data_IF_533734885787
#
_entry.id   IF_533734885787
#
_cell.length_a   1.000
_cell.length_b   1.000
_cell.length_c   1.000
_cell.angle_alpha   90.00
_cell.angle_beta   90.00
_cell.angle_gamma   90.00
#
_symmetry.space_group_name_H-M   'P 1'
#
loop_
_entity.id
_entity.type
_entity.pdbx_description
1 polymer ?
#
# COMPACT_ATOMS: atom_id res chain seq x y z
N UNK A 1 4.45 22.29 -24.27
CA UNK A 1 4.42 24.08 -24.24
C UNK A 1 2.75 24.64 -23.30
N UNK A 2 2.53 24.31 -21.76
CA UNK A 2 1.33 24.91 -21.38
C UNK A 2 2.12 26.39 -20.97
N UNK A 3 1.54 27.40 -21.13
CA UNK A 3 1.64 29.01 -20.62
C UNK A 3 1.11 29.11 -19.19
N UNK A 4 2.20 29.33 -18.47
CA UNK A 4 1.31 29.87 -16.96
C UNK A 4 0.70 31.14 -17.03
N UNK A 5 -0.42 31.37 -17.01
CA UNK A 5 -1.25 32.69 -16.89
C UNK A 5 -1.03 32.95 -15.53
N UNK A 6 -0.06 34.31 -15.19
CA UNK A 6 0.02 35.13 -14.34
C UNK A 6 -1.64 36.15 -14.54
N UNK A 7 -2.76 35.91 -13.42
CA UNK A 7 -3.83 37.21 -13.37
C UNK A 7 -2.98 38.04 -12.45
N UNK A 8 -2.82 39.24 -13.09
CA UNK A 8 -2.26 40.56 -12.43
C UNK A 8 -3.79 41.59 -12.10
N UNK A 9 -4.39 41.51 -10.95
CA UNK A 9 -5.51 41.83 -10.51
C UNK A 9 -5.15 43.26 -10.17
N UNK A 10 -5.26 44.23 -11.15
CA UNK A 10 -5.16 45.57 -10.85
C UNK A 10 -6.34 46.06 -10.18
N UNK A 11 -6.29 46.84 -8.71
CA UNK A 11 -7.56 47.56 -8.55
C UNK A 11 -7.25 48.87 -8.30
N UNK A 12 -8.11 49.35 -9.31
CA UNK A 12 -8.25 50.93 -9.54
C UNK A 12 -8.89 51.40 -8.22
N UNK A 13 -7.79 52.10 -7.71
CA UNK A 13 -8.23 53.50 -6.54
C UNK A 13 -8.87 54.75 -7.11
N UNK A 14 -10.68 54.92 -6.75
CA UNK A 14 -10.83 56.16 -7.19
C UNK A 14 -10.79 56.90 -5.56
N UNK A 15 -10.22 58.12 -5.64
CA UNK A 15 -10.29 58.77 -4.36
C UNK A 15 -11.62 59.96 -4.61
N UNK A 16 -11.90 60.18 -3.71
CA UNK A 16 -13.17 61.30 -3.60
C UNK A 16 -12.79 61.80 -1.88
N UNK A 17 -12.79 62.70 -1.75
CA UNK A 17 -12.32 63.40 -0.22
C UNK A 17 -13.28 63.76 0.53
N UNK A 18 -12.70 63.98 1.49
CA UNK A 18 -13.29 65.24 2.37
C UNK A 18 -14.15 64.43 3.99
N UNK A 19 -13.15 64.71 5.10
CA UNK A 19 -13.87 64.49 6.48
C UNK A 19 -13.15 64.06 7.38
N UNK A 20 -12.50 64.70 8.17
CA UNK A 20 -11.53 64.36 9.55
C UNK A 20 -12.45 63.64 10.99
N UNK A 21 -12.12 62.49 11.10
CA UNK A 21 -12.35 61.66 11.57
C UNK A 21 -11.04 60.44 12.00
N UNK A 22 -10.22 61.01 13.23
CA UNK A 22 -9.35 59.48 13.10
C UNK A 22 -10.04 58.23 13.75
N UNK A 23 -10.11 57.11 13.14
CA UNK A 23 -10.26 56.11 13.26
C UNK A 23 -9.19 55.09 12.81
N UNK A 24 -8.68 54.42 13.52
CA UNK A 24 -7.49 53.84 13.47
C UNK A 24 -8.09 52.33 12.59
N UNK A 25 -7.88 52.60 10.95
CA UNK A 25 -8.09 51.07 10.00
C UNK A 25 -6.85 50.30 10.46
N UNK A 26 -6.86 49.37 11.41
CA UNK A 26 -6.72 48.17 10.95
C UNK A 26 -6.82 47.07 9.67
N UNK A 27 -5.82 47.81 8.89
CA UNK A 27 -5.36 46.86 7.58
C UNK A 27 -5.37 45.92 7.65
N UNK A 28 -6.24 44.62 7.63
CA UNK A 28 -6.06 43.18 7.72
C UNK A 28 -5.37 43.26 6.38
N UNK A 29 -4.42 42.83 6.32
CA UNK A 29 -3.87 42.49 5.44
C UNK A 29 -3.97 41.07 5.34
N UNK A 30 -5.08 40.87 4.02
CA UNK A 30 -5.10 39.03 3.06
C UNK A 30 -4.38 38.67 3.18
N UNK A 31 -3.83 37.77 4.26
CA UNK A 31 -2.72 36.48 3.94
C UNK A 31 -3.04 36.22 2.73
N UNK A 32 -2.54 36.02 1.16
CA UNK A 32 -2.84 35.45 0.14
C UNK A 32 -2.45 33.72 0.53
N UNK A 33 -2.99 33.02 1.25
CA UNK A 33 -2.89 31.67 1.57
C UNK A 33 -2.17 31.17 0.16
N UNK A 34 -1.18 30.89 -0.53
CA UNK A 34 -0.41 30.17 -1.70
C UNK A 34 -0.92 28.95 -0.81
N UNK A 35 -1.68 27.89 -1.80
CA UNK A 35 -2.31 26.78 -1.54
C UNK A 35 -1.11 26.01 -1.77
N UNK A 36 -0.40 24.89 -1.38
CA UNK A 36 0.66 24.52 -1.98
C UNK A 36 0.57 23.08 -3.13
N UNK A 37 1.30 23.34 -4.21
CA UNK A 37 1.07 22.75 -5.19
C UNK A 37 1.32 21.24 -5.07
N UNK A 38 0.83 19.99 -5.91
CA UNK A 38 1.45 18.87 -5.78
C UNK A 38 2.58 18.95 -6.28
N UNK A 39 3.25 18.51 -5.76
CA UNK A 39 5.19 18.00 -6.14
C UNK A 39 4.94 16.55 -6.29
N UNK A 40 6.12 16.09 -7.16
CA UNK A 40 6.72 14.95 -7.16
C UNK A 40 8.06 14.73 -7.31
N UNK A 41 8.59 14.46 -5.77
CA UNK A 41 9.66 14.25 -5.60
C UNK A 41 10.40 13.25 -5.67
N UNK A 42 11.61 13.25 -6.38
CA UNK A 42 12.39 11.83 -5.98
C UNK A 42 13.56 11.99 -5.05
N UNK A 43 14.25 11.36 -4.14
CA UNK A 43 14.97 11.61 -2.89
C UNK A 43 15.43 10.09 -2.35
N UNK A 44 16.35 10.11 -1.59
CA UNK A 44 16.65 8.95 -0.86
C UNK A 44 16.64 8.48 0.67
N UNK A 45 16.84 7.60 1.46
CA UNK A 45 16.52 7.36 2.72
C UNK A 45 18.18 7.72 2.86
N UNK A 46 19.36 8.05 3.70
CA UNK A 46 20.59 8.53 4.20
C UNK A 46 21.30 6.84 4.91
N UNK A 47 22.22 6.53 4.04
CA UNK A 47 22.61 4.91 4.31
C UNK A 47 21.91 3.67 3.50
N UNK A 48 20.72 3.93 2.27
CA UNK A 48 20.26 3.61 1.87
C UNK A 48 20.39 3.37 0.16
N UNK A 49 20.29 2.13 -0.66
CA UNK A 49 20.73 2.64 -1.92
C UNK A 49 19.33 2.96 -2.88
N UNK A 50 18.57 2.64 -2.36
CA UNK A 50 16.58 3.05 -2.49
C UNK A 50 16.50 4.12 -2.84
N UNK A 51 16.05 4.52 -3.96
CA UNK A 51 15.46 5.93 -4.75
C UNK A 51 14.25 5.85 -4.25
N UNK A 52 13.31 6.29 -4.11
CA UNK A 52 11.87 6.83 -3.71
C UNK A 52 11.40 7.86 -4.32
N UNK A 53 10.57 7.64 -4.82
CA UNK A 53 9.43 9.17 -5.69
C UNK A 53 8.47 8.79 -4.23
N UNK A 54 7.63 10.26 -4.17
CA UNK A 54 7.61 10.70 -3.39
C UNK A 54 5.96 11.56 -4.49
N UNK A 55 4.54 10.80 -4.12
CA UNK A 55 4.05 11.79 -5.03
C UNK A 55 3.37 12.76 -3.71
N UNK A 56 3.32 13.96 -3.21
CA UNK A 56 2.90 14.61 -2.22
C UNK A 56 1.59 15.76 -2.70
N UNK A 57 0.18 15.18 -2.13
CA UNK A 57 -0.40 16.56 -2.37
C UNK A 57 -0.45 17.30 -1.82
N UNK A 58 -1.15 18.57 -1.90
CA UNK A 58 -1.01 20.13 -0.27
C UNK A 58 -1.53 19.68 0.73
N UNK A 59 -2.57 18.45 0.57
CA UNK A 59 -3.98 18.31 1.72
C UNK A 59 -3.85 16.59 2.35
N UNK A 60 -2.21 15.96 1.70
CA UNK A 60 -2.03 14.54 2.61
C UNK A 60 -2.19 14.61 4.18
N UNK A 61 -3.19 13.85 4.40
CA UNK A 61 -3.23 13.20 5.98
C UNK A 61 -2.49 12.01 6.53
N UNK A 62 -2.46 11.52 5.48
CA UNK A 62 -2.19 9.67 5.37
C UNK A 62 -0.50 9.51 4.49
N UNK A 63 -0.47 8.42 4.85
CA UNK A 63 0.70 8.08 3.33
C UNK A 63 0.65 6.44 3.39
N UNK A 64 1.07 6.25 1.99
CA UNK A 64 0.87 4.63 1.82
C UNK A 64 2.67 4.49 1.28
N UNK A 65 3.15 3.66 1.36
CA UNK A 65 4.45 3.84 1.07
C UNK A 65 3.77 1.83 0.05
N UNK A 66 4.39 1.84 -1.31
CA UNK A 66 4.24 1.24 -2.46
C UNK A 66 5.34 0.05 -2.91
N UNK A 67 4.60 -1.01 -2.39
CA UNK A 67 5.95 -1.89 -3.16
C UNK A 67 5.76 -2.24 -4.12
N UNK A 68 6.90 -2.56 -5.02
CA UNK A 68 6.39 -3.08 -6.24
C UNK A 68 7.05 -4.85 -6.57
N UNK A 69 6.42 -5.43 -7.04
CA UNK A 69 6.85 -7.23 -6.84
C UNK A 69 8.11 -7.41 -7.64
N UNK A 70 8.50 -8.35 -7.40
CA UNK A 70 10.18 -9.17 -7.97
C UNK A 70 9.79 -8.74 -9.61
N UNK A 71 10.96 -7.78 -9.85
CA UNK A 71 11.57 -7.56 -11.10
C UNK A 71 10.88 -6.39 -11.76
N UNK A 72 10.04 -5.85 -10.69
CA UNK A 72 9.30 -4.49 -10.88
C UNK A 72 10.02 -3.42 -10.62
N UNK A 73 9.51 -2.31 -11.00
CA UNK A 73 9.95 -0.81 -10.47
C UNK A 73 9.29 -0.22 -10.01
N UNK A 74 9.30 1.05 -9.37
CA UNK A 74 8.37 2.30 -8.95
C UNK A 74 7.05 2.86 -9.92
N UNK A 75 7.49 2.73 -11.01
CA UNK A 75 6.58 3.56 -11.87
C UNK A 75 5.48 2.30 -12.27
N UNK A 76 6.07 0.80 -12.81
CA UNK A 76 4.82 0.41 -13.04
C UNK A 76 4.22 -0.54 -11.93
N UNK A 77 4.62 -0.38 -10.59
CA UNK A 77 3.77 -0.81 -9.52
C UNK A 77 2.57 0.62 -9.62
N UNK A 78 3.02 1.75 -9.26
CA UNK A 78 2.36 2.93 -9.36
C UNK A 78 0.90 2.61 -10.49
N UNK A 79 1.62 2.72 -11.66
CA UNK A 79 0.76 2.41 -12.99
C UNK A 79 -0.12 1.18 -12.74
N UNK A 80 0.31 -0.06 -12.64
CA UNK A 80 -1.04 -1.32 -12.07
C UNK A 80 -1.52 -0.98 -10.92
N UNK A 81 -1.68 -0.49 -9.72
CA UNK A 81 -2.49 0.25 -8.87
C UNK A 81 -3.54 1.53 -9.53
N UNK A 82 -3.56 1.71 -10.75
CA UNK A 82 -3.73 3.26 -11.32
C UNK A 82 -3.15 4.61 -10.83
N UNK A 83 -2.76 5.19 -10.27
CA UNK A 83 -1.94 5.83 -9.75
C UNK A 83 -0.84 6.61 -10.11
N UNK A 84 -0.43 6.08 -11.34
CA UNK A 84 -0.01 6.59 -12.64
C UNK A 84 -0.10 6.15 -14.46
N UNK A 85 -0.20 6.70 -14.81
CA UNK A 85 -0.81 6.81 -16.57
C UNK A 85 0.16 6.23 -17.14
N UNK A 86 1.48 5.85 -16.50
CA UNK A 86 2.44 5.56 -17.53
C UNK A 86 3.16 4.37 -16.60
N UNK A 87 3.59 3.04 -17.81
CA UNK A 87 4.40 1.93 -16.75
C UNK A 87 5.57 2.04 -16.17
N UNK A 88 6.15 3.17 -17.33
CA UNK A 88 7.96 3.14 -17.37
C UNK A 88 8.51 4.51 -16.82
N UNK A 89 7.51 5.84 -16.83
CA UNK A 89 8.38 6.71 -16.37
C UNK A 89 7.29 7.37 -15.34
N UNK A 90 7.74 7.83 -14.38
CA UNK A 90 6.76 8.68 -13.47
C UNK A 90 7.21 10.57 -13.57
N UNK A 91 6.05 11.13 -14.00
CA UNK A 91 6.02 12.40 -14.35
C UNK A 91 4.73 12.80 -13.78
N UNK A 92 5.15 14.74 -12.88
CA UNK A 92 3.54 15.54 -12.74
C UNK A 92 2.48 15.21 -13.54
N UNK A 93 2.51 15.05 -15.01
CA UNK A 93 2.04 14.65 -15.86
C UNK A 93 0.72 13.92 -16.17
N UNK A 94 1.60 12.86 -15.28
CA UNK A 94 0.94 11.16 -15.35
C UNK A 94 0.14 10.76 -14.13
N UNK A 95 0.20 11.44 -12.76
CA UNK A 95 -0.10 11.32 -11.67
C UNK A 95 -1.37 11.27 -11.74
N UNK A 96 -2.16 10.25 -11.10
CA UNK A 96 -3.79 10.90 -10.79
C UNK A 96 -3.71 11.76 -9.54
N UNK A 97 -3.56 13.00 -9.86
CA UNK A 97 -3.37 13.95 -8.54
C UNK A 97 -5.29 13.96 -7.78
N UNK A 98 -6.25 14.19 -8.54
CA UNK A 98 -7.10 14.09 -7.81
C UNK A 98 -7.89 12.73 -7.19
N UNK A 99 -7.24 11.90 -7.38
CA UNK A 99 -7.58 10.92 -6.41
C UNK A 99 -7.20 11.28 -5.33
N UNK A 100 -5.42 10.97 -5.36
CA UNK A 100 -4.38 11.53 -3.94
C UNK A 100 -4.68 12.62 -3.65
N UNK A 101 -5.42 13.70 -3.31
CA UNK A 101 -6.15 14.58 -3.39
C UNK A 101 -7.59 14.56 -2.51
N UNK A 102 -8.21 13.97 -3.11
CA UNK A 102 -9.57 13.42 -2.83
C UNK A 102 -9.47 12.47 -1.59
N UNK A 103 -8.75 11.42 -1.32
CA UNK A 103 -8.25 10.61 -0.06
C UNK A 103 -7.20 11.04 0.57
N UNK A 104 -6.43 12.16 0.35
CA UNK A 104 -5.94 13.28 1.67
C UNK A 104 -4.19 12.24 1.84
N UNK A 105 -3.56 11.34 0.60
CA UNK A 105 -2.88 10.59 0.87
C UNK A 105 -1.61 10.99 0.06
N UNK A 106 -0.51 11.09 0.49
CA UNK A 106 1.23 11.20 -0.61
C UNK A 106 1.37 9.62 -0.38
N UNK A 107 1.54 9.41 -1.68
CA UNK A 107 1.83 8.19 -2.10
C UNK A 107 3.29 7.89 -2.14
N UNK A 108 3.63 7.13 -1.99
CA UNK A 108 5.13 6.90 -1.40
C UNK A 108 5.99 5.46 -2.25
N UNK A 109 6.72 5.44 -3.22
CA UNK A 109 7.21 4.67 -4.23
C UNK A 109 8.61 4.21 -4.18
N UNK A 110 9.47 3.75 -2.97
CA UNK A 110 10.46 3.41 -3.28
C UNK A 110 11.00 2.18 -4.39
N UNK A 111 12.01 2.16 -4.90
CA UNK A 111 12.78 0.85 -5.90
C UNK A 111 13.69 -0.10 -5.07
N UNK A 112 12.73 -1.38 -4.75
CA UNK A 112 13.57 -2.35 -4.52
C UNK A 112 15.16 -2.66 -5.39
N UNK A 113 16.04 -3.50 -4.33
CA UNK A 113 17.53 -3.49 -4.94
C UNK A 113 17.23 -5.04 -5.83
N UNK A 114 18.29 -5.37 -6.14
CA UNK A 114 19.24 -6.51 -6.71
C UNK A 114 20.38 -7.27 -6.25
N UNK A 115 20.60 -7.76 -6.22
CA UNK A 115 21.97 -8.50 -6.31
C UNK A 115 22.81 -8.32 -7.43
N UNK A 116 23.68 -8.41 -7.82
CA UNK A 116 24.74 -7.57 -8.77
C UNK A 116 24.90 -8.78 -9.80
N UNK A 117 24.35 -10.25 -9.91
CA UNK A 117 24.92 -11.36 -9.79
C UNK A 117 23.42 -11.60 -10.97
N UNK A 118 22.18 -10.98 -10.63
CA UNK A 118 21.08 -11.15 -11.34
C UNK A 118 20.83 -10.25 -12.13
N UNK A 119 21.29 -9.93 -13.28
CA UNK A 119 21.16 -8.70 -14.13
C UNK A 119 19.18 -8.17 -14.17
N UNK A 120 19.22 -7.43 -13.18
CA UNK A 120 17.59 -6.77 -14.28
C UNK A 120 16.33 -7.62 -12.69
N UNK A 121 16.72 -7.93 -11.71
CA UNK A 121 15.62 -8.81 -10.90
C UNK A 121 15.40 -7.66 -10.27
N UNK A 122 15.04 -6.61 -9.76
CA UNK A 122 14.86 -6.07 -8.59
C UNK A 122 13.78 -6.26 -7.63
N UNK A 123 14.49 -6.15 -5.96
CA UNK A 123 13.54 -7.18 -5.35
C UNK A 123 13.41 -6.51 -3.93
N UNK A 124 12.75 -7.16 -2.78
CA UNK A 124 12.99 -7.17 -1.13
C UNK A 124 13.23 -8.21 -0.35
N UNK A 125 14.39 -8.03 -0.10
CA UNK A 125 14.71 -9.05 0.79
C UNK A 125 13.81 -9.19 2.03
N UNK A 126 13.09 -10.61 1.64
CA UNK A 126 12.28 -11.49 2.64
C UNK A 126 13.12 -12.83 2.60
N UNK A 127 12.25 -13.88 3.10
CA UNK A 127 12.56 -15.20 3.34
C UNK A 127 12.76 -15.75 2.23
N UNK A 128 12.79 -15.39 1.10
CA UNK A 128 12.45 -16.08 -0.42
C UNK A 128 13.31 -15.61 -1.15
N UNK A 129 13.69 -14.20 -0.91
CA UNK A 129 14.60 -13.31 -2.07
C UNK A 129 15.56 -12.81 -1.27
N UNK A 130 16.53 -12.70 -1.87
CA UNK A 130 17.80 -11.56 -1.47
C UNK A 130 17.86 -10.51 -2.42
N UNK A 131 17.62 -9.08 -1.67
CA UNK A 131 18.20 -7.93 -2.27
C UNK A 131 19.39 -7.19 -2.37
N UNK A 132 20.63 -7.81 -1.73
CA UNK A 132 21.85 -7.05 -1.06
C UNK A 132 21.75 -6.08 0.00
N UNK A 133 20.67 -5.91 -0.10
CA UNK A 133 20.02 -4.51 1.08
C UNK A 133 19.30 -5.13 2.52
N UNK A 134 19.57 -4.32 3.42
CA UNK A 134 18.72 -4.69 4.47
C UNK A 134 17.50 -3.95 4.63
N UNK A 135 16.35 -4.23 3.80
CA UNK A 135 15.17 -3.59 3.52
C UNK A 135 14.34 -3.27 4.86
N UNK A 136 14.19 -4.57 5.75
CA UNK A 136 13.49 -3.68 6.61
C UNK A 136 14.43 -2.41 7.23
N UNK A 137 15.18 -2.50 7.43
CA UNK A 137 15.96 -1.06 8.27
C UNK A 137 15.58 0.10 7.41
N UNK A 138 15.60 -0.72 6.04
CA UNK A 138 15.53 0.75 5.09
C UNK A 138 13.51 1.33 4.93
N UNK A 139 12.83 0.21 5.19
CA UNK A 139 11.29 0.39 5.54
C UNK A 139 10.97 1.17 6.58
N UNK A 140 11.86 0.79 7.90
CA UNK A 140 11.77 1.30 8.94
C UNK A 140 12.25 3.20 9.24
N UNK A 141 13.45 3.10 8.59
CA UNK A 141 14.23 4.31 8.28
C UNK A 141 13.17 5.60 7.58
N UNK A 142 12.55 4.41 6.01
CA UNK A 142 11.79 5.73 5.39
C UNK A 142 9.99 5.98 6.11
N UNK A 143 9.93 5.05 7.13
CA UNK A 143 8.91 5.55 7.97
C UNK A 143 9.13 6.75 8.72
N UNK A 144 10.37 6.46 9.53
CA UNK A 144 10.89 7.10 9.91
C UNK A 144 10.86 8.91 9.57
N UNK A 145 11.86 8.96 8.35
CA UNK A 145 11.76 9.89 7.16
C UNK A 145 10.35 10.52 6.87
N UNK A 146 8.93 10.07 6.90
CA UNK A 146 7.98 10.40 6.57
C UNK A 146 7.59 11.02 7.51
N UNK A 147 7.72 10.63 8.59
CA UNK A 147 7.14 11.34 9.80
C UNK A 147 7.63 12.69 10.35
N UNK A 148 8.97 12.70 10.56
CA UNK A 148 10.28 13.93 10.39
C UNK A 148 9.74 15.17 9.40
N UNK A 149 10.14 14.62 8.41
CA UNK A 149 9.66 15.52 7.18
C UNK A 149 8.44 16.17 6.54
N UNK A 150 7.14 15.26 6.66
CA UNK A 150 6.07 15.60 6.23
C UNK A 150 5.11 15.89 7.52
N UNK A 151 5.42 15.01 8.47
CA UNK A 151 4.60 15.37 9.88
C UNK A 151 3.41 14.60 9.94
N UNK A 152 3.28 13.45 8.95
CA UNK A 152 2.62 12.55 8.50
C UNK A 152 2.61 10.95 9.73
N UNK A 153 1.73 10.64 10.96
CA UNK A 153 1.85 9.98 11.26
C UNK A 153 0.79 8.41 10.36
N UNK A 154 0.00 8.87 10.19
CA UNK A 154 -0.72 7.58 9.69
C UNK A 154 -0.34 6.97 8.38
N UNK A 155 0.85 6.07 8.18
CA UNK A 155 1.08 5.08 7.29
C UNK A 155 1.11 3.70 7.37
N UNK A 156 0.53 3.48 6.20
CA UNK A 156 0.13 2.12 5.71
C UNK A 156 1.45 1.89 4.38
N UNK A 157 1.84 0.04 5.00
CA UNK A 157 2.50 -0.70 4.00
C UNK A 157 2.00 -1.37 3.03
N UNK A 158 1.87 -1.25 1.97
CA UNK A 158 1.52 -2.03 0.93
C UNK A 158 2.35 -2.61 -0.38
N UNK A 159 1.60 -3.63 -1.03
CA UNK A 159 3.10 -4.30 -1.45
C UNK A 159 2.34 -5.22 -2.22
N UNK A 160 3.08 -5.35 -3.57
CA UNK A 160 2.67 -6.56 -4.86
C UNK A 160 3.62 -8.09 -4.57
N UNK A 161 2.81 -9.24 -4.96
CA UNK A 161 4.11 -9.51 -5.29
C UNK A 161 5.11 -9.92 -4.26
N UNK A 162 6.31 -9.77 -4.22
CA UNK A 162 7.52 -9.89 -3.43
C UNK A 162 7.14 -8.87 -2.56
N UNK A 163 6.74 -7.60 -3.11
CA UNK A 163 6.69 -6.27 -1.93
C UNK A 163 5.36 -7.00 -0.97
N UNK A 164 4.62 -7.44 -1.74
CA UNK A 164 3.52 -7.94 -0.58
C UNK A 164 4.09 -9.08 0.53
N UNK A 165 4.93 -9.90 0.11
CA UNK A 165 5.64 -10.81 0.84
C UNK A 165 6.67 -9.86 1.69
N UNK A 166 7.07 -9.15 1.66
CA UNK A 166 7.64 -8.09 2.33
C UNK A 166 7.38 -7.27 3.23
N UNK A 167 6.03 -6.70 2.72
CA UNK A 167 5.27 -6.17 3.74
C UNK A 167 4.29 -7.34 4.90
N UNK A 168 3.97 -8.42 4.75
CA UNK A 168 4.36 -9.41 5.69
C UNK A 168 5.33 -9.54 6.40
N UNK A 169 6.44 -10.06 5.87
CA UNK A 169 7.88 -9.41 6.99
C UNK A 169 7.51 -8.65 7.93
N UNK A 170 7.64 -7.29 7.40
CA UNK A 170 7.48 -6.03 8.54
C UNK A 170 6.17 -6.26 9.00
N UNK A 171 5.03 -7.24 9.33
CA UNK A 171 3.92 -6.97 9.88
C UNK A 171 4.40 -8.02 11.31
N UNK A 172 5.50 -8.92 10.88
CA UNK A 172 5.03 -9.78 11.35
C UNK A 172 6.78 -9.83 12.47
N UNK A 173 8.22 -8.65 12.09
CA UNK A 173 9.00 -8.30 12.91
C UNK A 173 9.23 -7.26 12.98
N UNK A 174 8.16 -6.85 12.45
CA UNK A 174 8.52 -4.99 13.00
C UNK A 174 6.97 -4.05 12.33
N UNK A 175 5.70 -4.43 13.13
CA UNK A 175 4.99 -4.51 13.24
C UNK A 175 4.69 -2.85 13.46
N UNK A 176 5.00 -2.07 14.90
CA UNK A 176 5.08 -0.84 15.54
C UNK A 176 5.38 0.38 14.04
N UNK A 177 6.31 -0.49 12.88
CA UNK A 177 6.47 0.66 11.86
C UNK A 177 5.60 1.55 11.07
N UNK A 178 4.71 0.83 10.46
CA UNK A 178 3.56 1.04 10.26
C UNK A 178 2.23 1.04 10.84
N UNK A 179 1.31 2.18 10.49
CA UNK A 179 0.36 1.85 11.27
C UNK A 179 -0.95 0.67 10.91
N UNK A 180 -0.73 0.18 9.30
CA UNK A 180 -1.53 -0.71 8.55
C UNK A 180 -0.41 -1.04 7.72
N UNK A 181 -1.26 -2.70 7.10
CA UNK A 181 -0.52 -3.46 6.57
C UNK A 181 -1.21 -3.84 5.41
N UNK A 182 -0.90 -4.00 3.92
CA UNK A 182 -1.44 -4.29 2.75
C UNK A 182 -0.93 -5.12 1.64
N UNK A 183 -1.15 -6.43 1.84
CA UNK A 183 -0.57 -7.71 0.58
C UNK A 183 -1.30 -7.96 -0.44
N UNK A 184 -0.99 -7.32 -1.37
CA UNK A 184 -1.89 -7.75 -2.67
C UNK A 184 -0.83 -8.82 -3.44
N UNK A 185 -1.51 -10.16 -3.82
CA UNK A 185 -0.69 -11.33 -4.58
C UNK A 185 0.44 -11.73 -3.57
N UNK A 186 0.52 -11.74 -2.54
CA UNK A 186 1.68 -11.59 -1.76
C UNK A 186 1.20 -12.56 -0.89
N UNK A 187 2.07 -14.05 -0.90
CA UNK A 187 1.90 -14.86 0.43
C UNK A 187 2.80 -14.84 1.70
N UNK A 188 2.05 -14.79 2.42
CA UNK A 188 2.37 -14.67 3.80
C UNK A 188 3.74 -15.62 4.20
N UNK A 189 4.92 -14.33 4.59
CA UNK A 189 6.40 -15.20 4.37
C UNK A 189 6.52 -16.41 5.24
N UNK A 190 7.30 -17.10 4.90
CA UNK A 190 7.63 -18.04 5.72
C UNK A 190 7.84 -18.46 7.19
N UNK A 191 8.26 -17.34 7.45
CA UNK A 191 8.78 -16.83 9.02
C UNK A 191 7.38 -17.41 10.39
N UNK A 192 5.86 -17.52 9.17
CA UNK A 192 4.85 -17.75 10.19
C UNK A 192 5.09 -18.84 10.62
N UNK A 193 5.80 -20.25 9.87
CA UNK A 193 5.86 -21.90 10.31
C UNK A 193 7.11 -21.82 10.60
N UNK A 194 8.19 -21.38 10.41
CA UNK A 194 9.46 -21.38 11.29
C UNK A 194 9.66 -21.53 12.60
N UNK A 195 10.17 -21.98 13.53
CA UNK A 195 10.37 -22.28 14.47
C UNK A 195 11.33 -21.56 14.76
N UNK A 196 12.57 -21.25 14.26
CA UNK A 196 13.76 -20.73 14.37
C UNK A 196 12.76 -18.76 13.95
N UNK A 197 12.57 -18.45 13.70
CA UNK A 197 11.52 -16.79 13.45
C UNK A 197 10.27 -16.86 13.36
N UNK A 198 9.42 -17.48 14.42
CA UNK A 198 8.20 -17.17 14.45
C UNK A 198 7.58 -15.82 14.43
N UNK A 199 6.35 -15.87 13.55
CA UNK A 199 5.62 -14.24 13.53
C UNK A 199 5.96 -14.19 14.98
N UNK A 200 5.79 -13.05 15.13
CA UNK A 200 5.61 -12.37 16.60
C UNK A 200 5.57 -10.97 16.71
N UNK A 201 4.33 -10.39 16.00
CA UNK A 201 3.75 -9.12 15.86
C UNK A 201 3.55 -8.11 17.37
N UNK A 202 4.03 -9.24 18.15
CA UNK A 202 3.54 -8.32 19.92
C UNK A 202 1.90 -8.11 20.40
N UNK A 203 1.85 -7.53 21.54
CA UNK A 203 0.11 -7.73 21.47
C UNK A 203 -0.29 -6.30 21.39
N UNK A 204 0.13 -5.27 20.32
CA UNK A 204 -0.66 -4.36 19.57
C UNK A 204 -1.31 -4.90 18.26
N UNK A 205 -2.35 -5.06 17.91
CA UNK A 205 -2.76 -5.15 17.31
C UNK A 205 -2.81 -4.47 15.59
N UNK A 206 -2.19 -4.76 14.51
CA UNK A 206 -2.16 -4.11 13.15
C UNK A 206 -2.66 -4.24 12.66
N UNK A 207 -3.28 -3.57 12.28
CA UNK A 207 -4.32 -4.16 10.85
C UNK A 207 -3.49 -4.16 9.40
N UNK A 208 -4.25 -5.32 8.81
CA UNK A 208 -3.89 -6.38 8.41
C UNK A 208 -4.65 -6.45 6.96
N UNK A 209 -4.57 -5.93 5.50
CA UNK A 209 -5.59 -6.78 4.65
C UNK A 209 -4.68 -7.34 3.65
N UNK A 210 -4.87 -8.71 3.42
CA UNK A 210 -4.78 -9.42 2.00
C UNK A 210 -5.82 -9.21 1.17
N UNK A 211 -5.44 -9.24 -0.23
CA UNK A 211 -5.79 -9.25 -1.89
C UNK A 211 -5.28 -10.49 -2.77
N UNK A 212 -6.14 -11.47 -2.56
CA UNK A 212 -5.50 -12.49 -3.77
C UNK A 212 -6.79 -12.94 -4.90
N UNK A 213 -6.29 -13.21 -6.11
CA UNK A 213 -6.62 -14.02 -6.97
C UNK A 213 -6.83 -15.27 -6.90
N UNK A 214 -7.61 -15.88 -7.18
CA UNK A 214 -7.80 -17.51 -7.04
C UNK A 214 -7.78 -18.03 -8.27
N UNK A 215 -7.35 -17.64 -9.30
CA UNK A 215 -6.79 -17.91 -10.59
C UNK A 215 -5.42 -17.44 -10.51
N UNK A 216 -4.63 -17.35 -9.42
CA UNK A 216 -3.34 -16.89 -9.83
C UNK A 216 -2.05 -18.22 -9.71
N UNK A 217 -1.96 -17.95 -11.36
CA UNK A 217 -1.02 -19.26 -11.89
C UNK A 217 0.24 -19.32 -11.16
N UNK A 218 0.81 -17.89 -10.97
CA UNK A 218 2.15 -17.48 -10.65
C UNK A 218 2.20 -18.20 -9.11
N UNK A 219 1.43 -18.48 -8.36
CA UNK A 219 1.62 -18.61 -6.93
C UNK A 219 1.60 -20.33 -6.83
N UNK A 220 0.76 -20.30 -7.64
CA UNK A 220 0.79 -22.26 -7.59
C UNK A 220 1.84 -22.42 -8.34
N UNK A 221 2.48 -22.31 -9.20
CA UNK A 221 3.32 -22.43 -9.87
C UNK A 221 5.19 -22.53 -9.90
N UNK A 222 4.87 -21.60 -8.78
CA UNK A 222 6.18 -21.22 -7.95
C UNK A 222 6.66 -21.90 -6.77
N UNK A 223 5.95 -23.18 -6.70
CA UNK A 223 6.39 -24.41 -6.14
C UNK A 223 7.54 -24.33 -4.71
N UNK A 224 7.77 -23.12 -5.17
CA UNK A 224 9.05 -22.40 -4.16
C UNK A 224 8.44 -22.05 -2.30
N UNK A 225 6.75 -21.80 -2.67
CA UNK A 225 5.90 -21.29 -1.42
C UNK A 225 5.74 -22.63 -0.53
N UNK A 226 6.36 -23.72 -0.44
CA UNK A 226 6.31 -24.92 -0.25
C UNK A 226 5.14 -25.19 0.49
N UNK A 227 3.92 -25.70 -0.52
CA UNK A 227 3.01 -26.48 0.08
C UNK A 227 3.46 -27.59 1.34
N UNK A 228 4.60 -27.82 1.22
CA UNK A 228 5.65 -28.72 2.42
C UNK A 228 5.67 -28.16 3.69
N UNK A 229 5.90 -26.51 3.51
CA UNK A 229 6.41 -25.98 5.00
C UNK A 229 4.93 -25.59 5.49
N UNK A 230 3.74 -25.29 4.55
CA UNK A 230 2.61 -24.89 5.07
C UNK A 230 1.76 -26.05 5.47
N UNK A 231 1.88 -26.57 6.91
CA UNK A 231 1.08 -27.00 8.22
C UNK A 231 -0.83 -26.96 7.69
N UNK A 232 -0.91 -26.70 6.50
CA UNK A 232 -2.57 -26.45 6.26
C UNK A 232 -2.53 -27.40 7.15
N UNK A 233 -4.19 -27.30 8.12
CA UNK A 233 -4.84 -27.81 8.97
C UNK A 233 -5.81 -28.53 8.30
N UNK A 234 -5.40 -29.44 8.33
CA UNK A 234 -5.84 -30.83 7.56
C UNK A 234 -7.66 -30.67 7.14
N UNK A 235 -8.30 -30.21 8.64
CA UNK A 235 -9.76 -29.45 8.45
C UNK A 235 -10.09 -28.76 7.31
N UNK A 236 -9.17 -27.77 7.49
CA UNK A 236 -8.92 -26.64 6.58
C UNK A 236 -9.36 -26.76 4.75
N UNK A 237 -8.11 -27.72 4.79
CA UNK A 237 -8.05 -28.12 3.26
C UNK A 237 -9.35 -29.22 2.93
N UNK A 238 -9.89 -29.97 3.84
CA UNK A 238 -11.40 -30.53 3.35
C UNK A 238 -12.02 -29.70 3.33
N UNK A 239 -12.42 -28.82 3.60
CA UNK A 239 -13.82 -28.20 4.10
C UNK A 239 -13.22 -26.94 2.88
N UNK A 240 -11.93 -26.51 2.48
CA UNK A 240 -11.94 -25.54 1.12
C UNK A 240 -11.90 -25.80 0.30
N UNK A 241 -11.33 -27.33 -0.03
CA UNK A 241 -11.43 -28.24 -1.19
C UNK A 241 -13.02 -28.03 -2.13
N UNK A 242 -13.50 -28.31 -1.58
CA UNK A 242 -15.32 -27.76 -2.31
C UNK A 242 -15.62 -26.26 -2.77
N UNK A 243 -14.35 -25.17 -1.98
CA UNK A 243 -15.01 -23.78 -2.45
C UNK A 243 -13.51 -23.36 -2.98
N UNK A 244 -12.52 -23.77 -2.83
CA UNK A 244 -11.25 -23.29 -3.68
C UNK A 244 -10.26 -24.47 -3.72
N UNK A 245 -9.86 -23.91 -5.29
CA UNK A 245 -9.20 -25.08 -6.06
C UNK A 245 -7.96 -24.65 -5.67
N UNK A 246 -7.53 -23.54 -5.81
CA UNK A 246 -5.97 -22.75 -5.78
C UNK A 246 -5.64 -23.07 -4.01
N UNK A 247 -4.61 -23.68 -4.57
CA UNK A 247 -3.64 -23.70 -3.42
C UNK A 247 -2.88 -22.66 -2.41
N UNK A 248 -2.83 -21.62 -3.13
CA UNK A 248 -2.78 -20.12 -2.96
C UNK A 248 -3.97 -19.83 -1.46
N UNK A 249 -4.87 -19.84 -2.45
CA UNK A 249 -6.25 -19.09 -1.65
C UNK A 249 -6.18 -19.80 -0.32
N UNK A 250 -6.31 -21.14 -0.22
CA UNK A 250 -6.04 -22.01 1.20
C UNK A 250 -5.19 -21.92 1.93
N UNK A 251 -3.39 -21.41 1.10
CA UNK A 251 -2.67 -21.16 1.89
C UNK A 251 -2.59 -20.05 2.82
N UNK A 252 -3.09 -18.55 2.16
CA UNK A 252 -3.68 -17.50 2.79
C UNK A 252 -4.79 -17.54 3.50
N UNK A 253 -5.85 -18.31 3.12
CA UNK A 253 -6.92 -18.33 4.39
C UNK A 253 -6.16 -18.70 5.54
N UNK A 254 -5.98 -20.05 5.64
CA UNK A 254 -5.11 -20.73 6.88
C UNK A 254 -4.07 -19.33 7.65
N UNK A 255 -3.16 -18.52 6.42
CA UNK A 255 -2.32 -17.17 7.62
C UNK A 255 -2.91 -16.78 8.10
N UNK A 256 -4.63 -16.09 7.66
CA UNK A 256 -5.52 -15.12 8.04
C UNK A 256 -6.17 -15.83 9.36
N UNK A 257 -6.16 -17.34 9.23
CA UNK A 257 -6.58 -18.04 10.92
C UNK A 257 -5.34 -17.70 11.62
N UNK A 258 -4.22 -17.97 11.45
CA UNK A 258 -3.03 -17.65 12.64
C UNK A 258 -2.74 -16.41 12.84
N UNK A 259 -3.34 -15.09 12.35
CA UNK A 259 -3.19 -14.34 12.61
C UNK A 259 -4.28 -13.56 13.08
N UNK A 260 -5.70 -13.90 13.30
CA UNK A 260 -6.69 -13.93 14.02
C UNK A 260 -6.49 -14.71 15.11
N UNK A 261 -5.96 -16.01 15.73
CA UNK A 261 -5.78 -16.43 16.61
C UNK A 261 -4.43 -15.48 17.37
N UNK A 262 -3.49 -15.31 16.77
CA UNK A 262 -2.51 -14.42 17.38
C UNK A 262 -2.49 -12.92 17.82
N UNK A 263 -3.67 -12.34 16.90
CA UNK A 263 -4.13 -10.74 17.40
C UNK A 263 -5.18 -10.84 18.58
N UNK A 264 -6.15 -11.45 18.66
CA UNK A 264 -7.66 -11.84 19.15
C UNK A 264 -7.86 -12.62 19.73
N UNK A 265 -7.44 -13.97 19.80
CA UNK A 265 -7.27 -15.24 19.88
C UNK A 265 -8.92 -15.54 19.60
N UNK A 266 -9.25 -15.55 18.51
CA UNK A 266 -10.29 -15.59 17.73
C UNK A 266 -10.17 -16.50 16.94
N UNK A 267 -11.28 -17.17 16.32
CA UNK A 267 -11.21 -18.25 14.89
C UNK A 267 -11.90 -17.80 13.72
N UNK A 268 -11.22 -18.13 12.90
CA UNK A 268 -12.20 -17.76 11.71
C UNK A 268 -12.50 -18.89 10.48
N UNK A 269 -14.03 -19.50 10.55
CA UNK A 269 -14.34 -20.38 9.68
C UNK A 269 -13.97 -20.01 8.46
N UNK A 270 -13.97 -21.29 7.50
CA UNK A 270 -13.74 -20.88 5.92
C UNK A 270 -15.17 -20.72 5.21
N UNK A 271 -15.99 -20.33 5.69
CA UNK A 271 -17.47 -20.23 5.02
C UNK A 271 -18.01 -18.74 5.69
N UNK A 272 -17.04 -18.49 6.70
CA UNK A 272 -17.13 -16.80 7.18
C UNK A 272 -16.92 -15.73 6.33
N UNK A 273 -17.19 -16.14 5.09
CA UNK A 273 -17.11 -14.73 4.11
C UNK A 273 -18.48 -13.81 3.75
N UNK A 274 -18.23 -12.94 3.46
CA UNK A 274 -19.54 -12.00 2.49
C UNK A 274 -19.03 -11.97 0.87
N UNK A 275 -20.14 -12.17 0.64
CA UNK A 275 -20.16 -12.53 -0.91
C UNK A 275 -20.53 -11.50 -1.55
N UNK A 276 -19.61 -10.45 -2.28
CA UNK A 276 -20.11 -9.18 -3.29
C UNK A 276 -19.68 -9.08 -4.20
N UNK A 277 -20.23 -9.20 -5.55
CA UNK A 277 -19.71 -9.19 -7.01
C UNK A 277 -19.05 -10.65 -7.46
N UNK A 278 -17.54 -10.11 -7.72
CA UNK A 278 -16.73 -11.12 -7.91
C UNK A 278 -15.69 -11.15 -6.54
N UNK A 279 -16.06 -10.88 -5.78
CA UNK A 279 -15.07 -10.72 -4.18
C UNK A 279 -15.70 -11.48 -3.02
N UNK A 280 -14.77 -12.19 -2.42
CA UNK A 280 -14.95 -12.81 -1.27
C UNK A 280 -14.62 -12.15 -0.09
N UNK A 281 -14.78 -11.80 1.02
CA UNK A 281 -14.47 -10.83 2.09
C UNK A 281 -14.54 -11.84 3.69
N UNK A 282 -13.42 -11.92 4.01
CA UNK A 282 -13.72 -13.07 5.61
C UNK A 282 -12.91 -11.15 6.49
N UNK A 283 -13.71 -11.07 7.88
CA UNK A 283 -13.38 -10.28 8.20
C UNK A 283 -13.41 -11.07 10.31
N UNK A 284 -12.10 -10.31 10.50
CA UNK A 284 -11.84 -11.23 11.96
C UNK A 284 -11.32 -9.84 12.84
N UNK A 285 -10.84 -10.11 14.44
CA UNK A 285 -10.73 -9.11 15.25
C UNK A 285 -11.10 -7.47 14.72
N UNK A 286 -12.61 -7.52 14.96
CA UNK A 286 -13.36 -6.40 14.53
C UNK A 286 -13.06 -5.83 13.32
N UNK A 287 -12.77 -6.17 12.20
CA UNK A 287 -12.03 -5.76 11.08
C UNK A 287 -10.87 -5.11 10.65
N UNK A 288 -10.06 -5.53 11.97
CA UNK A 288 -9.01 -5.10 11.72
C UNK A 288 -8.01 -6.17 10.75
N UNK A 289 -8.73 -7.36 10.58
CA UNK A 289 -7.60 -8.22 9.86
C UNK A 289 -8.64 -8.50 8.52
N UNK A 290 -8.98 -8.42 7.58
CA UNK A 290 -9.12 -8.39 6.12
C UNK A 290 -8.76 -9.68 5.52
N UNK A 291 -9.12 -10.69 4.76
CA UNK A 291 -8.72 -11.30 3.43
C UNK A 291 -10.02 -11.25 2.12
N UNK A 292 -9.46 -10.47 1.04
CA UNK A 292 -10.69 -10.90 0.25
C UNK A 292 -9.55 -11.67 -0.68
N UNK A 293 -10.59 -12.90 -1.42
CA UNK A 293 -10.32 -13.61 -2.40
C UNK A 293 -11.24 -12.77 -3.77
N UNK A 294 -10.53 -12.67 -4.79
CA UNK A 294 -11.21 -12.15 -5.64
C UNK A 294 -11.35 -13.12 -7.25
N UNK A 295 -12.62 -13.54 -7.58
CA UNK A 295 -12.61 -14.36 -8.27
C UNK A 295 -12.25 -13.99 -9.65
N UNK A 296 -11.63 -15.16 -10.69
CA UNK A 296 -11.38 -15.16 -11.74
C UNK A 296 -10.69 -14.34 -11.72
N UNK A 297 -9.70 -13.77 -10.97
CA UNK A 297 -8.55 -12.63 -11.29
C UNK A 297 -7.11 -13.61 -10.84
N UNK A 298 -6.24 -13.13 -11.94
CA UNK A 298 -4.56 -13.77 -11.87
C UNK A 298 -3.57 -13.20 -10.91
N UNK A 299 -2.79 -13.12 -11.28
CA UNK A 299 -1.34 -12.49 -10.28
C UNK A 299 -1.56 -10.98 -10.33
N UNK A 300 -1.76 -10.35 -11.33
CA UNK A 300 -1.46 -9.14 -11.87
C UNK A 300 -2.64 -8.67 -11.03
N UNK A 301 -1.97 -7.13 -10.34
CA UNK A 301 -2.88 -6.15 -9.81
C UNK A 301 -3.96 -5.70 -10.64
N UNK A 302 -3.80 -5.44 -12.08
CA UNK A 302 -4.65 -4.99 -12.89
C UNK A 302 -5.57 -6.08 -13.12
N UNK A 303 -5.31 -7.15 -13.02
CA UNK A 303 -6.42 -8.25 -13.06
C UNK A 303 -7.28 -8.31 -12.33
N UNK A 304 -6.53 -8.12 -10.38
CA UNK A 304 -7.52 -8.22 -9.81
C UNK A 304 -8.20 -6.95 -9.63
N UNK A 305 -7.66 -5.90 -9.93
CA UNK A 305 -8.85 -4.33 -10.22
C UNK A 305 -9.94 -4.49 -11.34
N UNK A 306 -9.85 -5.71 -12.23
CA UNK A 306 -11.02 -5.58 -12.85
C UNK A 306 -11.80 -6.27 -12.84
N UNK A 307 -11.59 -7.07 -12.12
CA UNK A 307 -12.70 -7.81 -11.16
C UNK A 307 -13.14 -7.58 -9.92
N UNK A 308 -12.47 -6.66 -9.42
CA UNK A 308 -13.28 -6.50 -7.91
C UNK A 308 -14.56 -5.33 -7.73
N UNK A 309 -14.56 -4.86 -9.52
CA UNK A 309 -15.65 -3.71 -9.90
C UNK A 309 -16.04 -2.89 -10.95
N UNK A 310 -15.31 -1.80 -10.70
CA UNK A 310 -15.85 -0.81 -11.66
C UNK A 310 -14.98 -0.27 -13.02
N UNK A 311 -14.25 -1.36 -13.38
CA UNK A 311 -13.32 -0.23 -14.65
C UNK A 311 -12.17 0.84 -14.74
N UNK A 312 -12.23 1.42 -13.43
CA UNK A 312 -11.73 2.33 -12.40
C UNK A 312 -10.06 1.87 -12.75
N UNK A 313 -9.77 0.93 -12.97
CA UNK A 313 -8.47 0.76 -12.53
C UNK A 313 -7.81 1.20 -11.02
N UNK A 314 -8.86 1.16 -10.24
CA UNK A 314 -8.43 1.96 -9.03
C UNK A 314 -9.05 1.39 -7.56
N UNK A 315 -9.89 0.17 -8.44
CA UNK A 315 -10.57 -0.58 -7.21
C UNK A 315 -10.26 -0.90 -6.22
N UNK A 316 -8.60 -1.99 -6.32
CA UNK A 316 -7.69 -2.58 -5.10
C UNK A 316 -7.54 -0.76 -4.72
N UNK A 317 -7.25 0.10 -5.05
CA UNK A 317 -7.14 1.54 -3.73
C UNK A 317 -7.94 1.82 -3.27
N UNK A 318 -9.23 1.79 -3.83
CA UNK A 318 -10.74 2.34 -3.39
C UNK A 318 -11.00 1.01 -2.02
N UNK A 319 -10.95 -0.40 -2.23
CA UNK A 319 -10.72 -1.58 -0.78
C UNK A 319 -9.64 -0.69 0.02
N UNK A 320 -8.58 -0.82 -0.49
CA UNK A 320 -7.08 -0.36 0.60
C UNK A 320 -7.80 1.26 1.27
N UNK A 321 -8.21 2.28 0.44
CA UNK A 321 -8.87 3.58 1.15
C UNK A 321 -10.16 3.23 1.90
N UNK A 322 -10.71 2.58 1.69
CA UNK A 322 -12.49 1.96 2.61
C UNK A 322 -11.35 0.99 4.06
N UNK A 323 -10.87 0.29 3.79
CA UNK A 323 -9.57 -0.61 5.01
C UNK A 323 -9.16 0.51 5.82
N UNK A 324 -8.37 1.21 5.44
CA UNK A 324 -7.72 1.68 6.53
C UNK A 324 -8.46 3.35 6.69
N UNK A 325 -9.40 3.82 6.09
CA UNK A 325 -10.36 4.80 7.02
C UNK A 325 -11.35 4.35 7.98
N UNK A 326 -11.59 3.01 7.76
CA UNK A 326 -12.58 2.42 8.84
C UNK A 326 -12.06 1.97 9.96
N UNK A 327 -10.93 2.25 10.45
CA UNK A 327 -10.35 2.06 11.69
C UNK A 327 -10.51 2.90 12.70
#
# INVERSE_FOLDING_TARGET
>A
MRRIMIFTVVSLLAACGGGSDTDAETTAQAQSTVVAADELVTTTVPGFLHSVDIYKTARATRAIVLLHGGGGNKSAIAYQVGLNDNATTTRLGTIHWAWLDSNKVMLIVPQGQHIDSEANASTWRNYAMESGQDDKAFLQALAAKIRSDYGIADITLMGHSMGGVMTNRMWCESPSTFNAYVSVAGPASTSFNRAATPCAPGTSIRPYMGIIGDSDEVMQTAGAWEAATWTVNPTVVASSRTAWENPFVIGEFHQQQIRTQLMCNGTLGSQDFVHEGQVDTWRSCGGSLVLKRVLGADHGVSSIDAQMGNASNLDVMNAVMSFVTSR
#
